data_IF_957503177760
#
_entry.id   IF_957503177760
#
_cell.length_a   1.000
_cell.length_b   1.000
_cell.length_c   1.000
_cell.angle_alpha   90.00
_cell.angle_beta   90.00
_cell.angle_gamma   90.00
#
_symmetry.space_group_name_H-M   'P 1'
#
loop_
_entity.id
_entity.type
_entity.pdbx_description
1 polymer ?
#
# COMPACT_ATOMS: atom_id res chain seq x y z
N UNK A 1 2.39 -0.69 7.44
CA UNK A 1 0.92 -1.56 6.81
C UNK A 1 1.07 -2.81 7.06
N UNK A 2 2.25 -3.75 6.88
CA UNK A 2 2.54 -5.36 6.92
C UNK A 2 1.78 -5.64 8.65
N UNK A 3 2.29 -4.76 9.66
CA UNK A 3 2.26 -5.14 10.72
C UNK A 3 0.64 -4.76 11.04
N UNK A 4 0.17 -3.69 10.86
CA UNK A 4 -1.52 -3.21 10.82
C UNK A 4 -2.44 -4.27 9.80
N UNK A 5 -1.74 -5.07 8.80
CA UNK A 5 -2.50 -6.11 8.28
C UNK A 5 -2.95 -7.41 8.94
N UNK A 6 -0.97 -7.57 9.45
CA UNK A 6 -1.36 -8.94 10.44
C UNK A 6 -1.93 -9.12 11.52
N UNK A 7 -2.18 -7.45 12.21
CA UNK A 7 -3.08 -6.99 13.05
C UNK A 7 -4.61 -7.86 12.63
N UNK A 8 -5.12 -6.91 11.52
CA UNK A 8 -6.42 -7.31 11.33
C UNK A 8 -6.81 -8.46 10.87
N UNK A 9 -5.77 -8.96 10.37
CA UNK A 9 -6.23 -10.87 10.08
C UNK A 9 -6.16 -11.30 11.29
N UNK A 10 -5.25 -11.30 12.33
CA UNK A 10 -5.24 -11.73 13.63
C UNK A 10 -6.87 -11.31 14.20
N UNK A 11 -7.19 -9.98 14.75
CA UNK A 11 -8.30 -9.71 15.22
C UNK A 11 -9.80 -9.94 14.34
N UNK A 12 -9.53 -10.32 13.21
CA UNK A 12 -10.58 -11.23 12.43
C UNK A 12 -10.90 -12.57 12.08
N UNK A 13 -10.33 -13.22 13.45
CA UNK A 13 -9.79 -14.61 13.80
C UNK A 13 -9.13 -15.50 12.76
N UNK A 14 -8.32 -14.80 11.70
CA UNK A 14 -7.59 -15.42 10.56
C UNK A 14 -6.35 -15.88 11.81
N UNK A 15 -5.86 -17.19 11.52
CA UNK A 15 -4.41 -17.78 11.68
C UNK A 15 -4.05 -18.91 10.86
N UNK A 16 -2.78 -19.49 11.39
CA UNK A 16 -1.81 -20.58 10.78
C UNK A 16 -1.83 -21.29 11.00
N UNK A 17 -2.96 -21.76 12.09
CA UNK A 17 -3.45 -23.73 12.65
C UNK A 17 -4.36 -23.91 11.35
N UNK A 18 -5.50 -22.91 10.98
CA UNK A 18 -6.06 -23.55 9.92
C UNK A 18 -6.29 -22.42 8.34
N UNK A 19 -5.76 -23.66 7.75
CA UNK A 19 -5.50 -23.17 5.96
C UNK A 19 -6.74 -22.81 5.44
N UNK A 20 -7.82 -22.41 5.90
CA UNK A 20 -9.42 -22.27 5.74
C UNK A 20 -9.13 -20.61 6.05
N UNK A 21 -8.67 -20.72 6.75
CA UNK A 21 -8.76 -19.49 7.70
C UNK A 21 -7.36 -18.96 7.72
N UNK A 22 -6.33 -19.02 6.78
CA UNK A 22 -4.98 -18.74 6.83
C UNK A 22 -5.26 -16.35 6.25
N UNK A 23 -4.17 -15.79 6.89
CA UNK A 23 -4.07 -14.52 7.17
C UNK A 23 -3.99 -14.04 4.89
N UNK A 24 -4.53 -12.78 4.93
CA UNK A 24 -5.08 -12.34 3.54
C UNK A 24 -4.37 -11.32 3.38
N UNK A 25 -3.49 -10.90 2.11
CA UNK A 25 -2.69 -10.13 1.58
C UNK A 25 -3.34 -9.54 0.47
N UNK A 26 -3.19 -7.84 0.49
CA UNK A 26 -3.46 -7.75 -1.33
C UNK A 26 -2.59 -8.07 -1.96
N UNK A 27 -2.85 -8.28 -3.46
CA UNK A 27 -1.92 -7.82 -4.18
C UNK A 27 -1.41 -6.04 -4.58
N UNK A 28 0.05 -6.05 -4.58
CA UNK A 28 0.05 -4.50 -4.87
C UNK A 28 0.90 -4.11 -5.82
N UNK A 29 1.49 -5.32 -6.23
CA UNK A 29 2.20 -4.39 -7.78
C UNK A 29 1.21 -5.07 -8.88
N UNK A 30 1.36 -4.00 -9.91
CA UNK A 30 0.81 -5.08 -11.63
C UNK A 30 1.89 -5.60 -12.65
N UNK A 31 2.95 -4.64 -12.32
CA UNK A 31 4.06 -4.98 -13.73
C UNK A 31 4.68 -5.91 -13.11
N UNK A 32 4.73 -6.86 -13.86
CA UNK A 32 5.58 -8.14 -13.32
C UNK A 32 6.34 -8.64 -14.80
N UNK A 33 6.51 -8.17 -15.98
CA UNK A 33 6.87 -8.03 -17.42
C UNK A 33 7.79 -7.30 -17.79
N UNK A 34 8.24 -5.67 -17.01
CA UNK A 34 9.23 -5.06 -17.39
C UNK A 34 10.68 -5.52 -16.89
N UNK A 35 11.88 -5.01 -17.62
CA UNK A 35 12.94 -5.43 -17.11
C UNK A 35 13.41 -4.26 -15.30
N UNK A 36 12.73 -3.30 -15.21
CA UNK A 36 12.89 -2.44 -14.44
C UNK A 36 11.67 -2.28 -13.80
N UNK A 37 11.56 -1.75 -12.05
CA UNK A 37 10.39 -1.29 -11.60
C UNK A 37 10.42 -0.08 -10.99
N UNK A 38 9.72 1.14 -11.32
CA UNK A 38 9.83 2.29 -10.52
C UNK A 38 8.80 2.76 -9.77
N UNK A 39 9.14 2.15 -8.38
CA UNK A 39 8.22 2.36 -6.88
C UNK A 39 7.18 4.24 -7.16
N UNK A 40 7.94 4.61 -7.96
CA UNK A 40 7.43 5.98 -7.77
C UNK A 40 6.54 6.27 -9.30
N UNK A 41 6.10 5.49 -9.95
CA UNK A 41 5.23 5.31 -10.86
C UNK A 41 3.71 4.26 -10.38
N UNK A 42 2.92 5.57 -10.39
CA UNK A 42 1.31 4.98 -9.90
C UNK A 42 0.65 3.11 -10.88
N UNK A 43 1.22 3.78 -12.12
CA UNK A 43 0.67 2.53 -12.80
C UNK A 43 1.32 0.93 -12.60
N UNK A 44 2.37 1.14 -12.15
CA UNK A 44 2.98 -0.09 -11.24
C UNK A 44 2.16 -0.31 -9.85
N UNK A 45 1.51 0.11 -9.55
CA UNK A 45 0.39 -0.77 -7.95
C UNK A 45 -1.05 -0.58 -8.78
N UNK A 46 -1.61 -1.65 -8.13
CA UNK A 46 -2.60 -1.97 -8.17
C UNK A 46 -3.76 -1.20 -7.30
N UNK A 47 -5.32 -0.66 -7.90
CA UNK A 47 -5.59 0.00 -7.41
C UNK A 47 -6.45 -0.76 -6.31
N UNK A 48 -5.95 -0.48 -5.19
CA UNK A 48 -6.78 -0.93 -3.76
C UNK A 48 -8.27 -0.84 -2.96
N UNK A 49 -8.82 0.15 -4.16
CA UNK A 49 -10.19 0.35 -3.79
C UNK A 49 -11.31 -0.82 -4.48
N UNK A 50 -10.64 -1.87 -5.25
CA UNK A 50 -11.55 -2.72 -6.30
C UNK A 50 -10.75 -4.37 -5.75
N UNK A 51 -11.40 -5.52 -5.85
CA UNK A 51 -11.78 -6.70 -5.60
C UNK A 51 -10.76 -6.76 -6.42
N UNK A 52 -10.21 -8.16 -6.52
CA UNK A 52 -9.36 -8.61 -7.73
C UNK A 52 -10.20 -8.87 -9.00
N UNK A 53 -11.30 -9.21 -8.65
CA UNK A 53 -12.32 -9.52 -10.00
C UNK A 53 -12.68 -8.66 -11.10
N UNK A 54 -12.58 -7.32 -10.42
CA UNK A 54 -13.13 -5.54 -10.33
C UNK A 54 -12.07 -5.10 -11.36
N UNK A 55 -10.95 -5.35 -11.61
CA UNK A 55 -9.64 -4.55 -12.26
C UNK A 55 -9.63 -4.65 -13.45
N UNK A 56 -10.18 -5.59 -13.71
CA UNK A 56 -10.16 -6.12 -15.46
C UNK A 56 -11.50 -5.64 -15.42
N UNK A 57 -11.95 -4.65 -16.69
CA UNK A 57 -13.09 -3.98 -16.79
C UNK A 57 -14.10 -4.90 -17.32
N UNK A 58 -13.52 -5.65 -18.54
CA UNK A 58 -13.98 -6.67 -19.38
C UNK A 58 -14.93 -8.50 -18.38
N UNK A 59 -13.91 -8.10 -17.51
CA UNK A 59 -14.41 -9.45 -16.47
C UNK A 59 -15.38 -8.62 -14.94
N UNK A 60 -15.17 -7.68 -14.41
CA UNK A 60 -16.17 -6.74 -14.24
C UNK A 60 -17.31 -6.74 -14.73
N UNK A 61 -17.69 -6.39 -15.98
CA UNK A 61 -19.08 -6.81 -16.64
C UNK A 61 -19.37 -8.15 -16.71
N UNK A 62 -18.48 -9.25 -17.01
CA UNK A 62 -19.19 -10.54 -16.92
C UNK A 62 -19.71 -10.92 -15.66
N UNK A 63 -18.77 -10.40 -14.45
CA UNK A 63 -19.51 -10.66 -12.94
C UNK A 63 -20.86 -9.91 -12.70
N UNK A 64 -20.62 -8.35 -12.65
CA UNK A 64 -22.33 -7.68 -13.11
C UNK A 64 -23.15 -8.53 -13.87
N UNK A 65 -23.18 -8.79 -14.82
CA UNK A 65 -23.97 -9.24 -15.55
C UNK A 65 -24.23 -10.55 -14.98
N UNK A 66 -23.16 -11.75 -14.06
CA UNK A 66 -23.93 -12.78 -14.01
C UNK A 66 -24.60 -12.51 -12.29
N UNK A 67 -24.43 -11.85 -11.50
CA UNK A 67 -25.12 -11.21 -10.59
C UNK A 67 -26.42 -10.47 -10.71
N UNK A 68 -26.68 -10.37 -11.75
CA UNK A 68 -27.99 -9.52 -12.28
C UNK A 68 -28.66 -10.17 -12.91
N UNK A 69 -28.06 -11.29 -13.69
CA UNK A 69 -29.20 -12.30 -14.43
C UNK A 69 -29.24 -13.89 -13.17
N UNK A 70 -28.84 -13.72 -12.55
CA UNK A 70 -28.82 -14.98 -11.09
C UNK A 70 -30.54 -15.56 -10.87
N UNK A 71 -30.66 -16.95 -11.22
CA UNK A 71 -31.78 -17.43 -11.87
C UNK A 71 -32.29 -18.55 -10.77
N UNK A 72 -31.64 -18.68 -9.95
CA UNK A 72 -31.27 -19.59 -8.91
C UNK A 72 -32.57 -18.90 -7.59
N UNK A 73 -33.82 -19.47 -7.38
CA UNK A 73 -34.11 -18.81 -6.00
C UNK A 73 -33.89 -19.77 -5.11
N UNK A 74 -32.68 -20.72 -4.67
CA UNK A 74 -32.53 -21.31 -3.49
C UNK A 74 -31.52 -20.52 -3.01
N UNK A 75 -30.49 -20.04 -3.86
CA UNK A 75 -29.27 -19.10 -3.69
C UNK A 75 -29.73 -17.81 -3.84
N UNK A 76 -28.92 -16.98 -2.51
CA UNK A 76 -28.36 -15.50 -2.87
C UNK A 76 -27.32 -15.25 -4.52
N UNK A 77 -27.93 -14.06 -5.26
CA UNK A 77 -27.08 -13.79 -6.49
C UNK A 77 -25.45 -13.66 -5.49
N UNK A 78 -24.29 -14.15 -6.03
CA UNK A 78 -22.82 -13.57 -5.99
C UNK A 78 -22.08 -13.48 -6.95
N UNK A 79 -20.97 -12.66 -7.09
CA UNK A 79 -20.12 -12.24 -8.39
C UNK A 79 -19.24 -13.53 -8.52
N UNK A 80 -18.58 -13.84 -7.36
CA UNK A 80 -17.67 -15.16 -7.40
C UNK A 80 -18.09 -16.16 -6.84
N UNK A 81 -17.88 -17.80 -8.13
CA UNK A 81 -18.01 -18.89 -7.13
C UNK A 81 -16.46 -19.43 -6.60
N UNK A 82 -15.51 -18.57 -6.89
CA UNK A 82 -14.32 -18.85 -5.90
C UNK A 82 -14.33 -17.93 -4.81
N UNK A 83 -13.02 -17.84 -3.95
CA UNK A 83 -13.04 -17.01 -3.00
C UNK A 83 -11.66 -17.00 -3.17
N UNK A 84 -11.11 -15.65 -2.38
CA UNK A 84 -9.57 -14.98 -2.27
C UNK A 84 -8.68 -16.11 -1.63
N UNK A 85 -9.31 -16.58 -0.70
CA UNK A 85 -8.29 -17.33 0.16
C UNK A 85 -8.99 -18.80 0.36
N UNK A 86 -8.25 -19.82 0.18
CA UNK A 86 -8.97 -20.84 0.81
C UNK A 86 -7.37 -22.08 0.67
N UNK A 87 -7.78 -22.89 1.28
CA UNK A 87 -6.59 -24.35 1.77
C UNK A 87 -5.89 -24.50 0.52
N UNK A 88 -6.44 -24.36 -0.61
CA UNK A 88 -6.16 -24.77 -2.03
C UNK A 88 -5.08 -23.59 -2.59
N UNK A 89 -5.55 -22.68 -2.04
CA UNK A 89 -4.17 -21.09 -2.54
C UNK A 89 -3.26 -21.41 -1.49
N UNK A 90 -3.05 -21.44 -0.55
CA UNK A 90 -2.49 -21.71 0.21
C UNK A 90 -1.05 -22.42 -0.03
N UNK A 91 -1.95 -23.77 -0.41
CA UNK A 91 -1.02 -24.65 -0.43
C UNK A 91 -0.47 -24.94 -2.02
N UNK A 92 -1.07 -24.42 -2.69
CA UNK A 92 -0.23 -24.13 -3.74
C UNK A 92 0.73 -22.75 -3.84
N UNK A 93 0.58 -21.77 -3.28
CA UNK A 93 1.84 -20.92 -2.86
C UNK A 93 2.74 -21.60 -2.22
N UNK A 94 2.40 -22.42 -1.43
CA UNK A 94 3.65 -22.86 -0.20
C UNK A 94 4.08 -24.16 -0.36
N UNK A 95 3.76 -24.75 -1.73
CA UNK A 95 3.96 -26.32 -2.90
C UNK A 95 5.00 -26.39 -1.71
N UNK A 96 6.31 -25.27 -2.53
CA UNK A 96 7.62 -25.91 -2.18
C UNK A 96 8.82 -25.89 -0.75
N UNK A 97 7.42 -25.99 0.42
CA UNK A 97 7.88 -25.64 1.75
C UNK A 97 7.55 -26.67 2.15
N UNK A 98 8.00 -27.44 3.37
CA UNK A 98 7.57 -28.42 4.93
C UNK A 98 6.62 -27.57 5.52
N UNK A 99 5.82 -27.72 5.95
CA UNK A 99 4.60 -29.21 5.88
C UNK A 99 4.10 -29.03 4.98
N UNK A 100 3.84 -27.93 3.77
CA UNK A 100 2.90 -27.61 3.19
C UNK A 100 2.68 -28.44 1.75
N UNK A 101 4.23 -29.20 1.73
CA UNK A 101 3.92 -30.06 0.32
C UNK A 101 3.61 -31.46 0.86
N UNK A 102 3.74 -31.84 1.81
CA UNK A 102 2.72 -32.74 2.57
C UNK A 102 1.48 -32.99 2.69
N UNK A 103 0.98 -31.86 2.49
CA UNK A 103 -0.19 -31.80 3.15
C UNK A 103 -1.04 -31.37 1.70
N UNK A 104 -0.37 -30.74 0.73
CA UNK A 104 -0.77 -30.81 -0.79
C UNK A 104 -0.66 -32.13 -1.28
N UNK A 105 0.33 -33.04 -0.87
CA UNK A 105 0.40 -34.23 -1.66
C UNK A 105 -0.54 -35.22 -1.14
N UNK A 106 -1.05 -35.24 0.19
CA UNK A 106 -2.34 -35.73 0.84
C UNK A 106 -3.59 -35.50 0.65
N UNK A 107 -3.64 -33.91 0.38
CA UNK A 107 -5.04 -33.77 -0.44
C UNK A 107 -5.14 -34.07 -1.52
N UNK A 108 -4.10 -34.40 -2.51
CA UNK A 108 -4.19 -35.01 -4.34
C UNK A 108 -4.04 -36.40 -4.28
N UNK A 109 -4.23 -36.85 -3.64
CA UNK A 109 -3.89 -38.64 -4.02
C UNK A 109 -2.31 -38.79 -3.77
N UNK A 110 -1.44 -38.20 -3.27
CA UNK A 110 -0.18 -38.05 -2.68
C UNK A 110 0.76 -38.04 -4.21
N UNK A 111 -0.16 -36.90 -5.03
CA UNK A 111 0.63 -36.46 -6.37
C UNK A 111 1.04 -34.83 -6.18
N UNK A 112 1.64 -34.34 -7.66
CA UNK A 112 1.62 -33.15 -7.43
C UNK A 112 0.48 -32.79 -8.53
N UNK A 113 0.46 -31.18 -8.19
CA UNK A 113 -0.89 -31.33 -9.61
C UNK A 113 -0.43 -31.85 -10.98
N UNK A 114 -1.23 -31.15 -11.86
CA UNK A 114 -1.09 -30.79 -13.07
C UNK A 114 0.26 -29.76 -13.32
N UNK A 115 1.14 -29.98 -13.82
CA UNK A 115 2.61 -29.18 -14.68
C UNK A 115 1.90 -27.30 -14.60
N UNK A 116 0.70 -27.22 -15.66
CA UNK A 116 0.17 -26.17 -16.04
C UNK A 116 -0.82 -25.41 -14.85
N UNK A 117 -0.92 -26.06 -13.74
CA UNK A 117 -1.42 -25.76 -12.90
C UNK A 117 -1.08 -25.38 -11.66
N UNK A 118 0.08 -25.85 -11.77
CA UNK A 118 1.31 -25.50 -10.20
C UNK A 118 1.97 -24.37 -10.28
N UNK A 119 2.19 -23.82 -9.13
CA UNK A 119 3.08 -22.14 -9.09
C UNK A 119 4.36 -21.97 -9.82
N UNK A 120 4.24 -22.16 -10.90
CA UNK A 120 5.54 -21.47 -11.80
C UNK A 120 6.04 -20.20 -11.53
N UNK A 121 5.30 -19.04 -11.33
CA UNK A 121 5.43 -18.19 -11.83
C UNK A 121 4.77 -17.15 -11.51
N UNK A 122 5.18 -15.80 -11.12
CA UNK A 122 4.54 -14.37 -10.83
C UNK A 122 3.83 -13.89 -11.75
N UNK A 123 4.35 -13.78 -12.93
CA UNK A 123 3.81 -12.68 -13.75
C UNK A 123 2.34 -13.78 -14.47
N UNK A 124 3.03 -15.06 -14.44
CA UNK A 124 1.59 -16.16 -14.91
C UNK A 124 0.41 -15.90 -13.75
N UNK A 125 0.25 -15.92 -12.78
CA UNK A 125 -0.59 -15.98 -11.32
C UNK A 125 -0.69 -14.97 -11.52
N UNK A 126 -0.18 -13.58 -11.58
CA UNK A 126 -1.37 -12.36 -11.49
C UNK A 126 -1.89 -12.39 -13.05
N UNK A 127 -1.13 -12.98 -14.04
CA UNK A 127 -2.22 -12.78 -15.34
C UNK A 127 -3.17 -13.60 -15.06
N UNK A 128 -3.43 -15.04 -14.85
CA UNK A 128 -4.38 -15.90 -14.37
C UNK A 128 -5.73 -15.10 -13.64
N UNK A 129 -5.25 -14.21 -12.73
CA UNK A 129 -6.20 -13.35 -11.71
C UNK A 129 -6.60 -12.38 -12.01
N UNK A 130 -6.06 -12.09 -13.31
CA UNK A 130 -6.48 -11.32 -14.56
C UNK A 130 -7.83 -11.53 -15.31
N UNK A 131 -7.61 -12.85 -15.61
CA UNK A 131 -8.28 -13.09 -16.96
C UNK A 131 -8.97 -14.18 -16.74
N UNK A 132 -8.83 -14.83 -15.52
CA UNK A 132 -9.36 -16.55 -15.24
C UNK A 132 -10.69 -15.92 -14.73
N UNK A 133 -11.83 -16.29 -14.99
CA UNK A 133 -13.09 -15.82 -14.42
C UNK A 133 -13.75 -16.90 -12.97
N UNK A 134 -12.69 -17.96 -12.62
CA UNK A 134 -12.39 -18.91 -11.91
C UNK A 134 -11.54 -18.50 -10.70
N UNK A 135 -10.46 -17.49 -11.03
CA UNK A 135 -9.28 -17.06 -10.45
C UNK A 135 -9.42 -15.46 -9.67
N UNK A 136 -9.47 -15.46 -8.37
CA UNK A 136 -9.64 -14.17 -7.90
C UNK A 136 -8.79 -14.09 -6.03
N UNK A 137 -8.23 -14.92 -6.53
CA UNK A 137 -7.17 -15.42 -5.69
C UNK A 137 -6.28 -13.99 -5.02
N UNK A 138 -6.25 -13.64 -3.68
CA UNK A 138 -5.39 -12.48 -3.20
C UNK A 138 -4.29 -13.08 -2.83
N UNK A 139 -2.98 -12.32 -2.27
CA UNK A 139 -1.64 -13.08 -1.78
C UNK A 139 -1.93 -13.64 -0.48
N UNK A 140 -0.78 -14.14 0.08
CA UNK A 140 -0.77 -14.66 1.50
C UNK A 140 0.32 -13.46 1.64
N UNK A 141 0.68 -13.29 3.43
CA UNK A 141 1.77 -12.10 3.87
C UNK A 141 3.56 -12.91 3.80
N UNK A 142 3.23 -14.21 3.35
CA UNK A 142 4.75 -14.80 2.70
C UNK A 142 5.60 -14.34 1.87
N UNK A 143 4.67 -13.35 0.37
CA UNK A 143 4.78 -12.71 -0.56
C UNK A 143 5.65 -11.49 -0.05
N UNK A 144 5.66 -11.09 1.09
CA UNK A 144 6.49 -10.03 1.76
C UNK A 144 7.64 -10.12 2.70
N UNK A 145 7.86 -11.54 3.02
CA UNK A 145 8.92 -11.72 4.05
C UNK A 145 9.69 -13.21 3.74
N UNK A 146 8.73 -14.15 3.19
CA UNK A 146 9.38 -15.73 3.16
C UNK A 146 10.11 -15.65 1.47
N UNK A 147 11.42 -15.06 1.13
CA UNK A 147 11.49 -15.95 -0.31
C UNK A 147 11.87 -17.08 -0.56
N UNK A 148 12.22 -18.28 0.53
CA UNK A 148 12.24 -19.58 0.78
C UNK A 148 10.65 -20.52 -0.09
N UNK A 149 9.80 -19.79 -0.34
CA UNK A 149 8.81 -20.06 -1.23
C UNK A 149 8.67 -20.33 -2.76
N UNK A 150 9.59 -19.74 -2.86
CA UNK A 150 9.82 -19.31 -4.65
C UNK A 150 11.47 -20.52 -4.78
N UNK A 151 11.52 -21.06 -4.44
CA UNK A 151 13.35 -22.36 -4.21
C UNK A 151 12.87 -23.45 -4.28
N UNK A 152 12.78 -24.30 -5.21
CA UNK A 152 12.58 -25.39 -4.99
C UNK A 152 13.99 -26.25 -4.19
N UNK A 153 14.45 -26.36 -3.08
CA UNK A 153 15.54 -26.49 -2.35
C UNK A 153 15.52 -27.50 -1.90
N UNK A 154 14.15 -28.59 -1.78
CA UNK A 154 14.09 -30.06 -1.47
C UNK A 154 14.35 -30.67 -2.81
N UNK A 155 14.43 -30.33 -4.19
CA UNK A 155 14.50 -30.71 -5.20
C UNK A 155 13.16 -31.65 -5.76
N UNK A 156 12.27 -31.43 -5.35
CA UNK A 156 10.83 -31.52 -5.67
C UNK A 156 10.15 -32.17 -7.72
N UNK A 157 10.14 -32.99 -7.85
CA UNK A 157 9.81 -33.68 -9.37
C UNK A 157 8.26 -33.03 -9.35
N UNK A 158 8.28 -31.56 -10.00
CA UNK A 158 6.54 -30.46 -10.10
C UNK A 158 6.33 -31.19 -11.49
N UNK A 159 6.79 -31.96 -12.14
CA UNK A 159 6.73 -32.23 -13.62
C UNK A 159 7.23 -31.07 -14.72
N UNK A 160 6.55 -31.55 -16.30
CA UNK A 160 6.92 -30.75 -17.12
C UNK A 160 5.49 -30.35 -18.09
N UNK A 161 5.93 -28.55 -18.12
CA UNK A 161 4.76 -28.19 -18.92
C UNK A 161 4.72 -28.36 -20.05
N UNK A 162 3.79 -27.97 -20.76
CA UNK A 162 3.06 -28.18 -22.26
C UNK A 162 4.06 -27.42 -23.14
N UNK A 163 4.86 -26.43 -22.56
CA UNK A 163 5.62 -25.21 -23.34
C UNK A 163 6.64 -26.04 -23.15
N UNK A 164 7.30 -27.23 -22.63
CA UNK A 164 8.48 -28.25 -22.48
C UNK A 164 9.43 -27.53 -21.47
N UNK A 165 8.96 -26.70 -20.76
CA UNK A 165 9.89 -26.16 -19.55
C UNK A 165 9.42 -26.78 -18.14
N UNK A 166 10.58 -27.50 -17.18
CA UNK A 166 10.12 -28.38 -16.32
C UNK A 166 10.06 -27.12 -15.15
N UNK A 167 8.65 -27.54 -14.06
CA UNK A 167 9.16 -26.68 -13.16
C UNK A 167 10.03 -26.85 -11.99
N UNK A 168 10.62 -25.84 -11.40
CA UNK A 168 11.35 -25.76 -10.52
C UNK A 168 11.15 -24.77 -9.63
N UNK A 169 12.46 -23.67 -9.61
CA UNK A 169 12.27 -22.45 -9.12
C UNK A 169 10.99 -22.17 -9.57
N UNK A 170 10.62 -20.63 -8.90
CA UNK A 170 9.62 -20.00 -9.24
C UNK A 170 9.99 -18.82 -10.02
N UNK A 171 8.91 -18.46 -11.46
CA UNK A 171 9.58 -17.74 -12.20
C UNK A 171 9.26 -16.37 -12.06
N UNK A 172 10.73 -15.32 -11.51
CA UNK A 172 10.46 -14.34 -11.11
C UNK A 172 10.40 -13.35 -12.57
N UNK A 173 9.58 -12.43 -11.96
CA UNK A 173 10.12 -10.90 -12.65
C UNK A 173 11.21 -10.45 -12.98
N UNK A 174 11.72 -10.21 -14.31
CA UNK A 174 12.42 -9.67 -14.91
C UNK A 174 13.63 -8.51 -13.77
N UNK A 175 13.27 -7.79 -13.56
CA UNK A 175 13.58 -6.79 -12.70
C UNK A 175 13.76 -7.44 -10.34
N UNK A 176 13.54 -8.54 -10.98
CA UNK A 176 14.07 -9.75 -9.71
C UNK A 176 15.15 -10.25 -9.86
N UNK A 177 16.26 -10.58 -9.81
CA UNK A 177 17.36 -11.30 -9.97
C UNK A 177 17.35 -12.52 -8.60
N UNK A 178 16.85 -12.39 -7.58
CA UNK A 178 16.62 -13.35 -6.75
C UNK A 178 14.96 -13.41 -5.88
N UNK A 179 14.87 -14.42 -4.95
CA UNK A 179 13.73 -14.16 -4.52
C UNK A 179 13.73 -13.28 -3.27
N UNK A 180 14.70 -13.22 -2.84
CA UNK A 180 15.29 -11.97 -1.80
C UNK A 180 15.08 -10.71 -2.49
N UNK A 181 15.17 -10.25 -3.72
CA UNK A 181 14.83 -9.24 -4.20
C UNK A 181 13.50 -9.37 -4.38
N UNK A 182 12.68 -10.38 -5.03
CA UNK A 182 11.30 -10.03 -4.85
C UNK A 182 10.64 -9.98 -3.46
N UNK A 183 10.89 -10.08 -2.79
CA UNK A 183 10.17 -10.42 -1.64
C UNK A 183 10.55 -8.84 -0.79
N UNK A 184 11.79 -8.15 -1.16
CA UNK A 184 12.35 -6.74 -0.48
C UNK A 184 11.62 -5.72 -1.28
N UNK A 185 11.80 -5.86 -2.48
CA UNK A 185 10.74 -5.13 -3.56
C UNK A 185 8.99 -5.06 -3.24
N UNK A 186 8.58 -6.16 -2.88
CA UNK A 186 7.04 -6.45 -2.63
C UNK A 186 7.19 -5.88 -1.29
N UNK A 187 7.86 -5.80 -0.29
CA UNK A 187 7.57 -5.44 1.11
C UNK A 187 7.93 -3.70 0.81
N UNK A 188 8.47 -3.31 0.26
CA UNK A 188 8.79 -1.84 -0.10
C UNK A 188 7.70 -1.15 -0.83
N UNK A 189 7.03 -1.97 -1.63
CA UNK A 189 5.54 -1.39 -2.23
C UNK A 189 4.77 -1.14 -1.57
N UNK A 190 4.39 -2.41 -0.72
CA UNK A 190 3.54 -2.48 0.72
C UNK A 190 4.10 -1.67 1.18
N UNK A 191 4.89 -0.79 1.80
CA UNK A 191 4.93 0.31 2.75
C UNK A 191 5.46 1.24 2.11
N UNK A 192 5.14 1.47 0.86
CA UNK A 192 5.21 2.75 0.16
C UNK A 192 4.13 3.34 0.37
N UNK A 193 4.23 4.82 -0.04
CA UNK A 193 2.81 5.93 0.43
C UNK A 193 2.36 5.83 -0.78
N UNK A 194 1.95 5.14 -1.90
CA UNK A 194 0.71 5.22 -3.00
C UNK A 194 -0.11 3.55 -1.95
N UNK A 195 0.58 3.07 -1.22
CA UNK A 195 -0.22 2.26 -0.22
C UNK A 195 -1.03 2.33 0.50
N UNK A 196 -0.01 3.30 1.52
CA UNK A 196 -0.61 4.06 2.93
C UNK A 196 -1.78 4.82 2.61
N UNK A 197 -1.58 5.65 1.78
CA UNK A 197 -2.62 6.55 1.50
C UNK A 197 -4.32 5.78 0.89
N UNK A 198 -4.42 4.43 -0.07
CA UNK A 198 -5.07 3.76 -0.21
C UNK A 198 -5.44 2.14 0.55
N UNK A 199 -4.73 1.93 1.05
CA UNK A 199 -4.55 0.40 1.43
C UNK A 199 -6.08 0.66 2.80
N UNK A 200 -7.03 1.28 3.30
CA UNK A 200 -8.03 1.70 4.14
C UNK A 200 -9.01 1.12 3.37
N UNK A 201 -9.27 1.59 1.71
CA UNK A 201 -10.20 0.59 0.86
C UNK A 201 -10.02 -0.61 0.74
N UNK A 202 -9.33 -1.45 0.82
CA UNK A 202 -8.72 -2.39 0.68
C UNK A 202 -9.52 -2.93 1.64
N UNK A 203 -8.96 -2.47 3.03
CA UNK A 203 -9.06 -2.96 4.41
C UNK A 203 -10.74 -2.80 4.09
N UNK A 204 -11.51 -1.75 3.77
CA UNK A 204 -12.99 -1.99 3.99
C UNK A 204 -13.72 -2.94 2.65
N UNK A 205 -12.83 -3.65 1.88
CA UNK A 205 -13.75 -4.79 1.30
C UNK A 205 -13.91 -6.02 1.75
N UNK A 206 -11.98 -6.07 2.39
CA UNK A 206 -12.08 -7.38 3.02
C UNK A 206 -12.73 -7.73 4.30
N UNK A 207 -12.34 -6.68 5.53
CA UNK A 207 -12.78 -6.95 6.47
C UNK A 207 -13.80 -5.65 6.92
N UNK A 208 -13.88 -4.24 6.21
CA UNK A 208 -14.68 -3.88 6.62
C UNK A 208 -16.63 -3.42 5.45
N UNK A 209 -16.72 -1.70 5.40
CA UNK A 209 -18.40 -1.73 5.27
C UNK A 209 -18.44 -1.82 4.24
N UNK A 210 -17.71 -2.59 2.78
CA UNK A 210 -17.86 -3.11 1.58
C UNK A 210 -18.05 -4.39 1.58
N UNK A 211 -17.86 -5.34 2.57
CA UNK A 211 -17.65 -6.61 2.67
C UNK A 211 -18.90 -7.12 2.61
N UNK A 212 -19.98 -6.69 3.24
CA UNK A 212 -21.30 -7.14 2.42
C UNK A 212 -22.22 -5.63 2.19
N UNK A 213 -23.52 -6.28 2.22
CA UNK A 213 -24.56 -5.42 1.67
C UNK A 213 -24.43 -4.73 0.73
N UNK A 214 -25.21 -3.29 0.02
CA UNK A 214 -25.02 -2.90 -0.82
C UNK A 214 -24.25 -2.26 -1.41
N UNK A 215 -22.95 -2.06 -0.31
CA UNK A 215 -21.83 -1.56 -1.04
C UNK A 215 -20.93 -2.62 -1.50
N UNK A 216 -21.21 -3.84 -1.37
CA UNK A 216 -20.29 -5.07 -1.71
C UNK A 216 -20.73 -5.05 -2.81
N UNK A 217 -22.12 -4.87 -3.69
CA UNK A 217 -22.87 -5.16 -4.94
C UNK A 217 -22.19 -4.10 -5.71
N UNK A 218 -22.21 -2.53 -5.48
CA UNK A 218 -21.33 -1.95 -6.17
C UNK A 218 -20.20 -1.98 -5.94
N UNK A 219 -19.53 -2.40 -5.47
CA UNK A 219 -17.50 -2.56 -5.73
C UNK A 219 -17.50 -4.10 -6.69
N UNK A 220 -18.67 -5.09 -6.55
CA UNK A 220 -18.58 -6.23 -6.97
C UNK A 220 -17.77 -6.76 -6.17
N UNK A 221 -17.95 -7.05 -4.90
CA UNK A 221 -17.55 -7.29 -3.95
C UNK A 221 -18.23 -8.64 -3.03
N UNK A 222 -19.61 -9.50 -3.97
CA UNK A 222 -20.32 -10.67 -3.25
C UNK A 222 -19.55 -12.03 -3.59
N UNK A 223 -19.10 -12.82 -2.63
CA UNK A 223 -19.01 -13.81 -2.54
C UNK A 223 -20.23 -15.23 -2.20
N UNK A 224 -19.98 -15.85 -2.53
CA UNK A 224 -21.09 -17.04 -2.34
C UNK A 224 -21.44 -17.22 -1.10
N UNK A 225 -23.19 -17.46 -0.81
CA UNK A 225 -23.46 -17.22 0.63
C UNK A 225 -22.73 -17.70 1.83
N UNK A 226 -22.45 -19.07 1.44
CA UNK A 226 -21.61 -20.49 2.91
C UNK A 226 -20.44 -19.61 2.77
N UNK A 227 -20.06 -18.57 2.59
CA UNK A 227 -18.34 -17.74 2.64
C UNK A 227 -18.82 -17.13 3.47
N UNK A 228 -19.78 -16.74 4.17
CA UNK A 228 -19.98 -15.44 5.24
C UNK A 228 -20.59 -16.48 6.56
N UNK A 229 -19.78 -15.61 7.53
CA UNK A 229 -20.36 -16.27 8.95
C UNK A 229 -21.79 -15.57 9.02
N UNK A 230 -22.63 -16.87 9.68
CA UNK A 230 -24.13 -16.77 10.14
C UNK A 230 -24.80 -16.86 8.89
N UNK A 231 -24.56 -17.21 8.10
CA UNK A 231 -24.99 -17.26 6.61
C UNK A 231 -25.99 -19.01 6.86
N UNK A 232 -25.65 -19.79 7.43
CA UNK A 232 -26.27 -21.56 7.64
C UNK A 232 -25.76 -21.80 9.35
N UNK A 233 -27.17 -21.78 9.97
CA UNK A 233 -26.99 -22.53 11.13
C UNK A 233 -26.66 -24.10 10.51
N UNK A 234 -25.30 -24.54 11.44
CA UNK A 234 -25.39 -25.90 11.23
C UNK A 234 -26.42 -27.07 11.64
N UNK A 235 -26.92 -26.68 13.11
CA UNK A 235 -27.77 -27.27 14.26
C UNK A 235 -28.90 -26.87 13.72
N UNK A 236 -28.97 -26.86 12.74
CA UNK A 236 -30.74 -25.93 12.51
C UNK A 236 -30.64 -27.31 11.11
N UNK A 237 -29.32 -28.23 10.79
CA UNK A 237 -29.73 -29.25 9.27
C UNK A 237 -30.17 -30.12 10.06
N UNK A 238 -31.36 -30.77 10.31
CA UNK A 238 -31.53 -32.40 10.83
C UNK A 238 -31.28 -32.73 9.78
N UNK A 239 -30.98 -32.98 8.56
CA UNK A 239 -30.44 -33.85 7.50
C UNK A 239 -29.06 -33.98 7.86
N UNK A 240 -27.97 -35.25 7.81
CA UNK A 240 -26.86 -35.79 8.11
C UNK A 240 -25.94 -35.26 6.63
N UNK A 241 -26.94 -36.15 5.21
CA UNK A 241 -26.05 -35.73 4.58
C UNK A 241 -25.79 -34.61 4.09
N UNK A 242 -27.07 -33.59 4.02
CA UNK A 242 -27.02 -31.80 3.39
C UNK A 242 -25.73 -31.64 4.52
N UNK A 243 -25.92 -31.59 5.53
CA UNK A 243 -25.03 -31.21 6.86
C UNK A 243 -23.66 -31.10 6.54
N UNK A 244 -23.23 -32.48 6.17
CA UNK A 244 -22.14 -32.80 6.14
C UNK A 244 -21.87 -32.35 4.63
N UNK A 245 -22.31 -32.34 3.54
CA UNK A 245 -22.15 -31.41 2.10
C UNK A 245 -22.13 -30.03 2.75
N UNK A 246 -23.06 -29.22 3.27
CA UNK A 246 -22.79 -27.90 3.80
C UNK A 246 -21.47 -27.59 4.00
N UNK A 247 -21.31 -28.52 5.30
CA UNK A 247 -19.53 -28.26 5.92
C UNK A 247 -18.76 -28.34 5.43
N UNK A 248 -18.35 -29.50 4.21
CA UNK A 248 -17.38 -29.85 2.87
C UNK A 248 -17.44 -28.23 2.19
N UNK A 249 -18.42 -27.75 1.91
CA UNK A 249 -18.42 -26.84 1.03
C UNK A 249 -18.08 -25.61 1.71
N UNK A 250 -18.19 -25.58 2.82
CA UNK A 250 -17.63 -24.07 3.97
C UNK A 250 -16.44 -24.76 4.17
N UNK A 251 -16.07 -25.79 4.38
CA UNK A 251 -14.26 -25.99 4.49
C UNK A 251 -13.50 -25.90 2.73
N UNK A 252 -13.84 -26.25 1.57
CA UNK A 252 -13.39 -26.19 0.14
C UNK A 252 -13.43 -24.67 0.20
N UNK A 253 -14.35 -24.16 -0.02
CA UNK A 253 -14.84 -23.06 -1.07
C UNK A 253 -14.44 -21.64 -0.53
N UNK A 254 -13.62 -21.35 1.04
CA UNK A 254 -13.11 -20.37 1.36
C UNK A 254 -13.66 -20.06 2.40
N UNK A 255 -13.44 -19.24 3.23
CA UNK A 255 -14.41 -18.37 4.30
C UNK A 255 -14.17 -17.10 4.59
N UNK A 256 -14.36 -15.92 4.71
CA UNK A 256 -14.86 -14.34 4.46
C UNK A 256 -14.15 -14.35 5.65
N UNK A 257 -13.17 -13.06 6.37
CA UNK A 257 -12.56 -13.14 7.65
C UNK A 257 -14.16 -12.66 8.21
N UNK A 258 -14.31 -12.33 9.51
CA UNK A 258 -15.41 -11.58 10.31
C UNK A 258 -15.47 -10.24 10.19
N UNK A 259 -16.41 -9.57 10.04
CA UNK A 259 -16.71 -8.36 9.75
C UNK A 259 -15.46 -7.26 10.93
N UNK A 260 -15.02 -6.22 10.51
CA UNK A 260 -14.57 -5.57 11.80
C UNK A 260 -14.94 -4.61 12.32
N UNK A 261 -15.33 -3.87 11.28
CA UNK A 261 -16.15 -2.57 10.99
C UNK A 261 -17.04 -2.12 9.92
N UNK A 262 -18.57 -1.55 10.19
CA UNK A 262 -19.36 -1.08 9.51
C UNK A 262 -19.53 0.16 8.50
N UNK A 263 -18.34 0.84 9.10
CA UNK A 263 -18.02 2.38 9.00
C UNK A 263 -16.89 2.44 7.75
N UNK A 264 -16.77 3.04 6.98
CA UNK A 264 -15.29 3.42 6.58
C UNK A 264 -13.85 3.60 7.12
N UNK A 265 -13.18 2.49 6.65
CA UNK A 265 -11.54 2.56 7.63
C UNK A 265 -11.26 3.78 7.61
N UNK A 266 -10.81 4.84 8.19
CA UNK A 266 -10.40 5.97 8.80
C UNK A 266 -8.75 5.38 7.97
N UNK A 267 -8.98 6.55 6.51
CA UNK A 267 -7.14 6.86 5.64
C UNK A 267 -6.04 6.86 7.18
N UNK A 268 -4.40 6.31 6.44
CA UNK A 268 -3.60 6.50 7.05
C UNK A 268 -3.25 8.06 6.87
N UNK A 269 -2.83 8.62 8.39
CA UNK A 269 -2.65 9.90 7.66
C UNK A 269 -0.79 9.80 7.58
N UNK A 270 -0.69 10.03 6.26
CA UNK A 270 0.28 9.89 5.13
C UNK A 270 0.35 11.52 4.76
N UNK A 271 1.64 11.51 4.14
CA UNK A 271 2.08 12.93 4.19
C UNK A 271 1.44 13.09 2.92
N UNK A 272 0.89 12.54 2.17
CA UNK A 272 -0.17 12.83 0.72
C UNK A 272 -1.37 13.16 0.45
N UNK A 273 -1.59 13.14 2.65
CA UNK A 273 -3.32 13.35 2.69
C UNK A 273 -2.40 14.87 3.06
N UNK A 274 -1.78 15.61 3.86
CA UNK A 274 -0.75 16.74 3.77
C UNK A 274 -0.99 17.75 2.59
N UNK A 275 -0.70 16.89 1.41
CA UNK A 275 -0.18 17.72 0.06
C UNK A 275 -0.99 16.92 -0.82
N UNK A 276 -1.88 16.96 -1.15
CA UNK A 276 -3.00 15.83 -2.77
C UNK A 276 -2.28 16.39 -4.00
N UNK A 277 -1.17 18.04 -3.66
CA UNK A 277 -1.32 18.31 -5.50
C UNK A 277 -0.01 17.32 -5.87
N UNK A 278 0.66 16.41 -5.16
CA UNK A 278 1.85 15.53 -5.16
C UNK A 278 1.75 15.24 -6.97
N UNK A 279 0.79 15.06 -7.54
CA UNK A 279 -0.36 14.19 -8.66
C UNK A 279 -0.70 14.93 -9.57
N UNK A 280 -1.01 16.33 -9.44
CA UNK A 280 -1.35 16.80 -10.50
C UNK A 280 0.16 17.01 -11.82
N UNK A 281 -0.30 16.58 -12.99
CA UNK A 281 0.43 16.81 -14.15
C UNK A 281 1.42 18.23 -14.28
N UNK A 282 0.46 18.88 -13.54
CA UNK A 282 1.14 20.12 -13.58
C UNK A 282 2.13 21.39 -13.32
N UNK A 283 2.80 19.80 -12.53
CA UNK A 283 3.86 20.54 -12.12
C UNK A 283 5.28 20.30 -12.49
N UNK A 284 5.49 20.14 -13.59
CA UNK A 284 6.93 20.15 -14.39
C UNK A 284 7.60 21.74 -14.32
N UNK A 285 7.65 22.26 -13.65
CA UNK A 285 7.97 23.62 -13.27
C UNK A 285 9.01 23.10 -11.87
N UNK A 286 10.30 22.64 -12.98
CA UNK A 286 11.37 22.49 -11.65
C UNK A 286 11.90 23.52 -10.59
N UNK A 287 11.85 24.31 -11.49
CA UNK A 287 12.11 25.75 -10.15
C UNK A 287 10.99 26.59 -10.18
N UNK A 288 10.23 27.16 -9.31
CA UNK A 288 9.28 28.07 -8.59
C UNK A 288 9.92 29.51 -8.62
N UNK A 289 10.82 29.28 -7.94
CA UNK A 289 11.58 30.75 -6.91
C UNK A 289 12.85 30.22 -7.02
N UNK A 290 13.88 31.39 -7.08
CA UNK A 290 15.08 31.05 -6.75
C UNK A 290 15.21 32.73 -5.73
N UNK A 291 15.95 32.34 -4.76
CA UNK A 291 16.43 33.51 -3.78
C UNK A 291 17.43 33.28 -3.66
N UNK A 292 17.77 34.51 -3.59
CA UNK A 292 19.84 35.24 -3.08
C UNK A 292 19.50 35.71 -1.98
N UNK A 293 20.75 35.13 -0.89
CA UNK A 293 20.94 35.61 0.48
C UNK A 293 22.11 37.17 0.00
N UNK A 294 21.87 38.42 0.74
CA UNK A 294 22.60 38.88 0.31
C UNK A 294 24.21 38.19 1.14
N UNK A 295 23.97 37.69 2.26
CA UNK A 295 25.18 37.20 2.64
C UNK A 295 25.97 36.45 1.51
N UNK A 296 27.37 36.51 1.77
CA UNK A 296 28.05 35.41 1.11
C UNK A 296 28.40 34.20 1.50
N UNK A 297 27.65 33.99 2.83
CA UNK A 297 27.58 32.91 3.76
C UNK A 297 26.33 31.54 3.32
N UNK A 298 27.05 30.18 3.10
CA UNK A 298 26.41 29.35 2.41
C UNK A 298 24.88 29.41 3.70
N UNK A 299 24.06 28.69 3.37
CA UNK A 299 22.96 28.27 4.34
C UNK A 299 23.28 27.00 4.53
N UNK A 300 23.12 26.61 5.94
CA UNK A 300 23.25 25.37 6.39
C UNK A 300 21.81 24.75 6.78
N UNK A 301 21.21 26.02 7.03
CA UNK A 301 20.00 25.16 7.75
C UNK A 301 18.48 25.72 7.04
N UNK A 302 17.49 24.96 7.44
CA UNK A 302 16.30 25.39 6.29
C UNK A 302 15.35 24.54 6.90
N UNK A 303 14.16 25.35 7.77
CA UNK A 303 12.98 24.53 8.02
C UNK A 303 12.24 25.20 7.48
N UNK A 304 11.03 24.63 6.61
CA UNK A 304 9.83 24.83 5.87
C UNK A 304 9.04 24.48 6.85
N UNK A 305 7.78 25.10 7.93
CA UNK A 305 6.37 24.99 8.29
C UNK A 305 6.14 25.60 7.73
N UNK A 306 4.90 25.41 6.72
CA UNK A 306 4.09 25.98 5.74
C UNK A 306 2.77 25.71 5.82
N UNK A 307 2.47 24.75 6.92
CA UNK A 307 1.23 24.30 7.15
C UNK A 307 -0.21 25.50 7.16
N UNK A 308 -1.16 25.24 6.37
CA UNK A 308 -2.66 26.18 6.63
C UNK A 308 -2.72 26.78 7.95
N UNK A 309 -2.79 25.52 8.63
CA UNK A 309 -3.28 26.33 9.84
C UNK A 309 -2.55 27.12 10.96
N UNK A 310 -0.86 27.46 10.67
CA UNK A 310 0.22 28.00 11.52
C UNK A 310 -0.37 29.84 11.08
N UNK A 311 -0.43 30.23 12.77
CA UNK A 311 -0.25 31.49 12.39
C UNK A 311 0.83 32.50 11.26
N UNK A 312 1.79 31.85 11.52
CA UNK A 312 2.70 32.31 10.27
C UNK A 312 3.29 31.27 9.60
N UNK A 313 3.16 31.00 8.26
CA UNK A 313 3.63 29.86 7.36
C UNK A 313 4.69 30.72 6.74
N UNK A 314 6.25 30.09 7.16
CA UNK A 314 7.16 30.01 6.84
C UNK A 314 8.39 29.17 6.29
N UNK A 315 9.33 29.83 5.53
CA UNK A 315 10.86 29.08 4.98
C UNK A 315 11.63 29.97 6.27
N UNK A 316 12.39 29.36 7.06
CA UNK A 316 13.56 29.52 8.04
C UNK A 316 14.40 28.87 7.76
N UNK A 317 15.41 30.19 7.12
CA UNK A 317 16.80 29.65 6.79
C UNK A 317 17.88 30.11 7.28
N UNK A 318 18.86 29.62 7.93
CA UNK A 318 20.27 29.73 8.61
C UNK A 318 21.02 29.08 7.72
N UNK A 319 22.72 30.51 8.27
CA UNK A 319 23.83 30.18 7.66
C UNK A 319 24.69 30.19 8.10
N UNK A 320 26.10 29.86 7.67
CA UNK A 320 27.35 29.45 8.76
C UNK A 320 27.49 30.48 9.54
N UNK A 321 27.34 31.80 9.32
CA UNK A 321 27.48 33.22 10.01
C UNK A 321 26.84 33.08 11.09
N UNK A 322 25.36 32.48 11.17
CA UNK A 322 24.60 32.28 12.14
C UNK A 322 23.53 33.19 11.98
N UNK A 323 23.23 33.86 10.66
CA UNK A 323 22.60 35.02 9.96
C UNK A 323 21.23 33.81 9.52
N UNK A 324 19.72 34.15 10.37
CA UNK A 324 18.57 33.80 9.61
C UNK A 324 17.46 34.73 9.08
N UNK A 325 17.13 34.32 8.43
CA UNK A 325 15.71 34.97 7.87
C UNK A 325 14.59 34.02 7.93
N UNK A 326 13.17 34.39 7.78
CA UNK A 326 11.75 33.75 8.04
C UNK A 326 11.09 34.46 7.30
N UNK A 327 11.43 33.74 6.06
CA UNK A 327 10.81 34.05 4.68
C UNK A 327 9.11 34.00 4.51
N UNK A 328 8.20 34.69 4.42
CA UNK A 328 6.86 34.78 4.44
C UNK A 328 6.24 33.23 3.33
N UNK A 329 5.53 32.46 4.00
CA UNK A 329 4.97 31.57 2.77
C UNK A 329 3.35 31.42 2.49
N UNK A 330 2.97 32.18 1.12
CA UNK A 330 1.61 32.53 0.81
C UNK A 330 0.94 31.34 0.34
N UNK A 331 -0.30 30.79 1.05
CA UNK A 331 -0.47 29.32 0.60
C UNK A 331 -1.47 29.47 -0.62
N UNK A 332 -1.48 30.94 -1.60
CA UNK A 332 -1.91 31.05 -2.48
C UNK A 332 -2.15 30.14 -3.65
N UNK A 333 -0.92 29.46 -3.56
CA UNK A 333 -0.28 28.27 -4.63
C UNK A 333 -1.41 27.28 -5.25
N UNK A 334 -2.09 26.89 -4.21
CA UNK A 334 -3.00 26.07 -4.39
C UNK A 334 -4.24 26.68 -5.07
N UNK A 335 -4.89 27.62 -5.50
CA UNK A 335 -6.10 27.80 -5.54
C UNK A 335 -6.76 28.75 -7.12
N UNK A 336 -5.33 27.90 -7.45
CA UNK A 336 -5.68 28.08 -9.18
C UNK A 336 -6.85 26.95 -9.59
N UNK A 337 -8.17 27.30 -9.61
CA UNK A 337 -9.34 26.56 -9.97
C UNK A 337 -10.64 26.80 -8.88
N UNK A 338 -10.55 27.66 -7.91
CA UNK A 338 -11.61 27.18 -7.22
C UNK A 338 -13.03 28.52 -7.70
N UNK A 339 -13.76 28.49 -7.45
CA UNK A 339 -15.29 29.14 -7.80
C UNK A 339 -14.71 30.74 -7.03
N UNK A 340 -14.50 31.50 -7.36
CA UNK A 340 -13.92 32.89 -6.91
C UNK A 340 -12.76 33.70 -7.22
N UNK A 341 -11.73 33.04 -7.89
CA UNK A 341 -10.50 33.29 -8.23
C UNK A 341 -10.01 34.46 -8.85
N UNK A 342 -10.18 35.76 -8.79
CA UNK A 342 -9.57 37.37 -9.19
C UNK A 342 -8.45 37.45 -10.42
N UNK A 343 -8.55 37.28 -11.29
CA UNK A 343 -6.74 37.34 -11.85
C UNK A 343 -5.77 38.20 -11.90
N UNK A 344 -6.53 39.26 -10.99
CA UNK A 344 -5.58 40.18 -10.34
C UNK A 344 -4.50 39.80 -9.38
N UNK A 345 -4.89 38.39 -8.19
CA UNK A 345 -4.11 37.67 -7.75
C UNK A 345 -2.67 36.97 -8.31
N UNK A 346 -2.79 36.91 -9.40
CA UNK A 346 -2.03 36.31 -10.29
C UNK A 346 0.07 36.60 -9.99
N UNK A 347 0.25 37.47 -9.16
CA UNK A 347 1.65 38.26 -9.27
C UNK A 347 2.34 37.76 -7.98
N UNK A 348 1.70 37.04 -6.88
CA UNK A 348 2.62 36.51 -5.79
C UNK A 348 3.21 35.37 -5.44
N UNK A 349 4.44 35.57 -5.74
CA UNK A 349 5.34 34.49 -5.39
C UNK A 349 5.11 33.54 -4.24
N UNK A 350 5.23 32.03 -4.17
CA UNK A 350 5.45 31.21 -3.08
C UNK A 350 5.64 31.60 -1.68
N UNK A 351 7.05 32.28 -1.94
CA UNK A 351 7.35 32.69 -1.17
C UNK A 351 7.78 34.25 -1.16
N UNK A 352 7.61 35.03 0.12
CA UNK A 352 8.11 36.27 0.35
C UNK A 352 9.55 36.11 0.82
N UNK A 353 10.39 37.03 0.64
CA UNK A 353 11.48 37.32 1.03
C UNK A 353 11.53 37.82 2.29
N UNK A 354 12.40 37.54 3.90
CA UNK A 354 11.98 38.44 5.15
C UNK A 354 12.75 39.78 4.38
N UNK A 355 12.01 40.82 4.85
CA UNK A 355 11.85 42.10 4.35
C UNK A 355 13.59 42.87 4.82
N UNK A 356 14.04 42.20 6.09
CA UNK A 356 15.35 42.29 6.98
C UNK A 356 16.75 41.93 6.14
N UNK A 357 15.93 41.08 5.27
CA UNK A 357 16.83 39.92 4.20
C UNK A 357 16.65 41.09 2.85
N UNK A 358 15.95 41.41 2.13
CA UNK A 358 15.91 41.81 1.35
C UNK A 358 16.21 43.01 1.34
N UNK A 359 16.07 44.17 2.33
CA UNK A 359 16.40 45.55 2.62
C UNK A 359 18.17 45.54 3.20
N UNK A 360 18.82 45.20 2.00
CA UNK A 360 20.81 45.13 2.14
C UNK A 360 21.48 46.75 2.79
N UNK A 361 20.13 47.35 3.87
CA UNK A 361 20.57 48.34 5.08
C UNK A 361 21.07 47.70 6.23
N UNK A 362 22.79 47.81 6.10
CA UNK A 362 23.39 47.19 6.86
C UNK A 362 22.94 47.19 8.51
N UNK A 363 21.92 47.61 8.99
CA UNK A 363 21.21 48.10 10.38
C UNK A 363 20.59 46.99 11.05
N UNK A 364 19.86 45.97 10.03
CA UNK A 364 19.14 45.43 10.67
C UNK A 364 19.47 43.62 10.33
N UNK A 365 20.35 42.92 10.52
CA UNK A 365 20.86 41.47 10.04
C UNK A 365 20.25 40.84 11.25
N UNK A 366 19.46 40.02 11.41
CA UNK A 366 19.08 39.12 12.35
C UNK A 366 19.95 38.17 12.62
N UNK A 367 20.67 37.56 13.80
CA UNK A 367 22.14 36.95 14.20
C UNK A 367 21.71 36.24 15.14
N UNK A 368 21.98 34.92 15.21
CA UNK A 368 21.94 33.88 16.46
C UNK A 368 23.29 34.68 17.08
N UNK A 369 23.17 35.21 18.76
CA UNK A 369 24.23 35.56 19.16
C UNK A 369 24.81 34.70 20.69
N UNK A 370 24.34 33.50 21.05
CA UNK A 370 24.83 32.54 21.95
C UNK A 370 26.25 32.06 21.36
N UNK A 371 27.05 32.01 22.26
CA UNK A 371 28.34 31.25 22.70
C UNK A 371 28.45 30.21 22.03
N UNK A 372 28.33 30.42 20.82
CA UNK A 372 29.09 28.91 20.30
C UNK A 372 30.60 28.98 20.46
N UNK A 373 30.68 27.49 20.74
CA UNK A 373 32.39 27.53 21.36
C UNK A 373 33.05 27.64 19.85
N UNK A 374 34.23 28.65 19.43
CA UNK A 374 35.09 28.57 18.42
C UNK A 374 35.02 27.27 17.95
N UNK A 375 35.56 26.40 18.63
CA UNK A 375 36.35 25.06 17.84
C UNK A 375 34.64 24.38 17.32
N UNK A 376 33.38 24.78 16.83
CA UNK A 376 32.10 24.02 16.63
C UNK A 376 32.07 24.67 15.17
N UNK A 377 32.37 23.19 14.57
CA UNK A 377 31.84 23.99 12.90
C UNK A 377 30.11 24.00 12.80
N UNK A 378 29.80 24.75 12.31
CA UNK A 378 28.26 25.01 12.18
C UNK A 378 27.49 24.17 11.22
N UNK A 379 26.79 23.27 11.17
CA UNK A 379 25.74 22.29 10.33
C UNK A 379 24.70 22.12 10.51
N UNK A 380 23.99 21.71 9.80
CA UNK A 380 22.24 21.23 9.67
C UNK A 380 21.89 20.95 10.96
N UNK A 381 22.06 19.78 11.74
CA UNK A 381 22.21 19.78 13.16
C UNK A 381 22.57 20.62 14.51
N UNK A 382 23.08 21.39 14.32
CA UNK A 382 23.40 22.66 14.81
C UNK A 382 21.91 23.41 15.36
N UNK A 383 20.85 23.57 14.39
CA UNK A 383 19.77 24.46 14.46
C UNK A 383 18.11 23.24 14.54
N UNK A 384 17.45 23.70 15.19
CA UNK A 384 16.01 23.08 15.12
C UNK A 384 14.56 24.29 15.50
N UNK A 385 13.88 24.11 14.32
CA UNK A 385 13.22 25.49 14.42
C UNK A 385 12.10 24.86 14.59
N UNK A 386 10.94 25.47 15.67
CA UNK A 386 9.93 24.93 16.24
C UNK A 386 8.72 24.85 15.54
N UNK A 387 7.95 24.02 15.25
CA UNK A 387 6.77 23.66 14.32
C UNK A 387 5.68 24.85 13.87
N UNK A 388 5.81 25.96 15.31
CA UNK A 388 4.99 27.23 14.85
C UNK A 388 6.30 28.63 14.28
N UNK A 389 6.98 27.89 13.95
CA UNK A 389 8.00 29.13 13.24
C UNK A 389 8.65 30.27 14.44
N UNK A 390 8.03 30.14 15.77
CA UNK A 390 8.77 31.09 17.31
C UNK A 390 9.97 31.09 16.84
N UNK A 391 10.70 29.54 17.77
CA UNK A 391 11.54 29.39 17.97
C UNK A 391 13.08 28.99 16.94
N UNK A 392 14.21 29.24 17.39
CA UNK A 392 15.16 28.75 17.18
C UNK A 392 16.13 28.19 18.14
N UNK A 393 15.91 26.79 18.31
CA UNK A 393 16.43 26.20 19.16
C UNK A 393 18.13 26.37 18.13
N UNK A 394 19.17 26.35 19.37
CA UNK A 394 20.18 26.11 18.95
C UNK A 394 21.20 24.84 20.05
N UNK A 395 21.30 23.79 19.19
CA UNK A 395 21.56 22.38 19.38
C UNK A 395 23.19 21.97 18.85
N UNK A 396 23.55 21.09 19.62
CA UNK A 396 24.88 20.06 19.73
C UNK A 396 26.09 21.17 20.70
N UNK A 397 25.97 22.01 21.32
CA UNK A 397 27.09 22.01 22.37
C UNK A 397 27.18 20.99 23.71
N UNK A 398 28.24 21.02 23.40
CA UNK A 398 29.05 20.31 24.95
C UNK A 398 29.18 21.07 25.98
N UNK A 399 28.45 20.96 26.65
CA UNK A 399 28.88 22.03 28.20
C UNK A 399 30.37 21.50 28.94
N UNK A 400 30.71 20.63 28.38
CA UNK A 400 32.06 19.58 29.09
C UNK A 400 31.31 19.60 30.82
N UNK A 401 30.38 19.18 30.91
CA UNK A 401 30.32 18.53 32.15
C UNK A 401 29.89 17.24 32.59
N UNK A 402 30.92 16.71 31.88
CA UNK A 402 31.29 15.13 32.37
C UNK A 402 32.91 14.82 31.48
#
# INVERSE_FOLDING_TARGET
>A
NFEYLMFLNTISGRTYNDLNQYPVFPWVLTNYDSEELDLTLPGNFRDLSKPVGALNPKRAAFYAERYETWKDDQTPPCHYDSHYSTTANVLHWLVRIEPFTTFFLSANNNKFDHPDRTFSSIARSWRNCQRDTSDVKELIPEFYYLPEMFVNSNGYHLGLREDGNMICDVDLPAWAKKPEDLVRINRMALESEFVSCQLHQWIDLTFGYKQRGPEAVRTLNVFHHLTYEGSVSLDSITDLLLREATEAQIQSFGQTPSQLLIEPHPPRSSAMHLSPLMFKDQMQQDVIMVLKFPSNSPVTHVAANTLPHLTVPAVVTVTCNRLFAVNRWHNTVGLRGAPGYSLEQAHHLPIEMDSLVANNTGSNKRQITDLVDQSIQITTHCFVVTADNRYILVCGFWDKSF
#
